data_IF_198865888896
#
_entry.id   IF_198865888896
#
_cell.length_a   1.000
_cell.length_b   1.000
_cell.length_c   1.000
_cell.angle_alpha   90.00
_cell.angle_beta   90.00
_cell.angle_gamma   90.00
#
_symmetry.space_group_name_H-M   'P 1'
#
loop_
_entity.id
_entity.type
_entity.pdbx_description
1 polymer ?
#
# COMPACT_ATOMS: atom_id res chain seq x y z
N UNK A 1 -43.88 46.51 -46.63
CA UNK A 1 -42.99 45.80 -47.25
C UNK A 1 -42.10 44.84 -46.19
N UNK A 2 -42.89 44.53 -45.39
CA UNK A 2 -41.99 43.65 -44.34
C UNK A 2 -42.56 42.39 -43.59
N UNK A 3 -43.34 41.92 -44.29
CA UNK A 3 -44.26 40.84 -43.98
C UNK A 3 -43.55 39.40 -44.82
N UNK A 4 -42.93 40.01 -45.59
CA UNK A 4 -42.38 38.63 -46.90
C UNK A 4 -40.67 38.41 -46.23
N UNK A 5 -40.22 38.98 -45.00
CA UNK A 5 -38.91 38.93 -44.51
C UNK A 5 -38.95 37.12 -43.40
N UNK A 6 -40.22 37.84 -42.25
CA UNK A 6 -40.19 36.75 -41.42
C UNK A 6 -40.23 35.12 -42.02
N UNK A 7 -41.36 34.97 -42.69
CA UNK A 7 -41.75 33.82 -43.30
C UNK A 7 -40.68 32.78 -43.60
N UNK A 8 -39.54 34.06 -44.61
CA UNK A 8 -38.63 32.97 -45.26
C UNK A 8 -37.26 32.62 -43.82
N UNK A 9 -37.33 33.32 -43.36
CA UNK A 9 -36.66 33.50 -41.71
C UNK A 9 -36.88 31.48 -40.97
N UNK A 10 -38.29 31.91 -40.82
CA UNK A 10 -38.77 30.79 -40.12
C UNK A 10 -38.90 29.47 -41.16
N UNK A 11 -38.71 29.27 -42.17
CA UNK A 11 -38.28 27.96 -42.67
C UNK A 11 -37.03 28.01 -42.80
N UNK A 12 -35.86 28.89 -42.87
CA UNK A 12 -34.60 28.35 -42.94
C UNK A 12 -33.96 27.66 -41.41
N UNK A 13 -35.43 28.31 -40.45
CA UNK A 13 -34.43 27.53 -38.87
C UNK A 13 -34.95 25.88 -38.75
N UNK A 14 -36.29 25.86 -39.84
CA UNK A 14 -36.77 24.21 -39.80
C UNK A 14 -35.82 23.31 -40.58
N UNK A 15 -35.28 23.73 -41.87
CA UNK A 15 -33.78 23.02 -42.42
C UNK A 15 -32.70 22.83 -42.11
N UNK A 16 -31.96 23.83 -41.23
CA UNK A 16 -30.33 23.54 -40.69
C UNK A 16 -30.41 22.81 -39.09
N UNK A 17 -30.22 21.21 -39.79
CA UNK A 17 -29.88 20.93 -38.45
C UNK A 17 -30.56 20.16 -37.50
N UNK A 18 -31.29 19.54 -38.38
CA UNK A 18 -31.87 18.00 -38.18
C UNK A 18 -30.07 17.28 -38.04
N UNK A 19 -29.43 17.56 -37.49
CA UNK A 19 -27.81 16.92 -37.29
C UNK A 19 -28.51 15.60 -36.19
N UNK A 20 -29.14 14.43 -36.71
CA UNK A 20 -28.39 13.43 -35.96
C UNK A 20 -27.22 13.52 -35.58
N UNK A 21 -27.00 13.92 -34.15
CA UNK A 21 -25.92 13.33 -33.50
C UNK A 21 -25.84 11.75 -33.81
N UNK A 22 -25.61 11.14 -35.00
CA UNK A 22 -24.70 9.79 -35.07
C UNK A 22 -23.11 9.98 -34.74
N UNK A 23 -23.19 10.90 -33.12
CA UNK A 23 -21.74 10.37 -32.59
C UNK A 23 -21.62 8.90 -32.45
N UNK A 24 -21.74 8.07 -33.53
CA UNK A 24 -20.73 6.84 -33.73
C UNK A 24 -20.48 6.94 -35.00
N UNK A 25 -18.94 6.23 -34.38
CA UNK A 25 -17.66 6.38 -34.95
C UNK A 25 -17.66 4.99 -35.44
N UNK A 26 -17.55 4.80 -37.49
CA UNK A 26 -18.28 4.57 -38.45
C UNK A 26 -17.95 3.33 -38.36
N UNK A 27 -17.08 2.61 -37.43
CA UNK A 27 -16.36 1.53 -37.58
C UNK A 27 -16.06 0.68 -36.32
N UNK A 28 -17.06 1.21 -35.37
CA UNK A 28 -17.35 0.31 -34.11
C UNK A 28 -18.55 -0.23 -34.19
N UNK A 29 -18.98 -1.90 -34.33
CA UNK A 29 -20.02 -2.45 -34.15
C UNK A 29 -20.55 -1.96 -32.98
N UNK A 30 -21.62 -1.98 -32.19
CA UNK A 30 -22.08 -1.75 -30.69
C UNK A 30 -21.39 -2.58 -30.05
N UNK A 31 -21.47 -4.07 -30.49
CA UNK A 31 -20.47 -4.89 -29.77
C UNK A 31 -19.10 -4.89 -29.50
N UNK A 32 -18.21 -4.03 -30.55
CA UNK A 32 -16.88 -3.73 -30.10
C UNK A 32 -16.88 -2.32 -29.05
N UNK A 33 -18.12 -1.50 -29.01
CA UNK A 33 -18.06 -0.66 -28.11
C UNK A 33 -17.73 -1.02 -27.12
N UNK A 34 -19.12 -1.72 -26.45
CA UNK A 34 -18.88 -2.29 -25.38
C UNK A 34 -17.90 -3.40 -24.65
N UNK A 35 -17.27 -3.69 -26.00
CA UNK A 35 -15.79 -4.37 -24.95
C UNK A 35 -14.89 -3.49 -25.01
N UNK A 36 -14.78 -2.75 -25.86
CA UNK A 36 -13.78 -1.27 -24.90
C UNK A 36 -13.97 -0.86 -23.84
N UNK A 37 -15.39 -0.44 -23.71
CA UNK A 37 -15.89 0.18 -22.22
C UNK A 37 -15.27 -0.72 -21.31
N UNK A 38 -15.58 -2.18 -21.58
CA UNK A 38 -14.82 -2.80 -20.91
C UNK A 38 -13.76 -3.26 -20.25
N UNK A 39 -12.73 -3.15 -21.44
CA UNK A 39 -11.51 -2.81 -21.24
C UNK A 39 -11.02 -1.24 -20.51
N UNK A 40 -12.01 -0.45 -20.99
CA UNK A 40 -11.36 0.80 -19.99
C UNK A 40 -11.40 0.68 -18.45
N UNK A 41 -12.78 -0.44 -18.28
CA UNK A 41 -13.12 -0.34 -16.99
C UNK A 41 -12.30 -1.23 -16.46
N UNK A 42 -11.83 -1.92 -16.71
CA UNK A 42 -10.37 -3.00 -16.15
C UNK A 42 -9.20 -2.53 -16.15
N UNK A 43 -8.94 -1.08 -17.11
CA UNK A 43 -8.09 -0.67 -16.55
C UNK A 43 -8.05 0.41 -15.73
N UNK A 44 -9.00 1.02 -15.71
CA UNK A 44 -9.12 2.04 -14.53
C UNK A 44 -9.01 1.21 -13.46
N UNK A 45 -9.73 0.20 -13.07
CA UNK A 45 -9.25 -0.47 -11.68
C UNK A 45 -7.73 -1.01 -11.36
N UNK A 46 -7.18 -1.60 -12.78
CA UNK A 46 -5.72 -1.51 -12.70
C UNK A 46 -4.96 -0.45 -12.07
N UNK A 47 -5.05 1.06 -12.75
CA UNK A 47 -4.39 1.91 -12.00
C UNK A 47 -4.67 2.31 -10.77
N UNK A 48 -6.08 2.24 -10.05
CA UNK A 48 -6.49 2.07 -9.02
C UNK A 48 -5.64 1.12 -7.96
N UNK A 49 -5.52 0.43 -8.54
CA UNK A 49 -4.70 -0.65 -8.07
C UNK A 49 -3.03 -0.42 -7.98
N UNK A 50 -2.61 -0.15 -8.75
CA UNK A 50 -1.28 0.42 -9.02
C UNK A 50 -0.78 1.27 -7.36
N UNK A 51 -2.09 2.31 -7.80
CA UNK A 51 -2.10 3.44 -6.33
C UNK A 51 -1.99 3.37 -5.61
N UNK A 52 -2.49 2.22 -5.18
CA UNK A 52 -3.00 1.38 -3.72
C UNK A 52 -1.45 0.58 -3.18
N UNK A 53 -1.50 -0.05 -4.15
CA UNK A 53 -0.21 -0.92 -4.03
C UNK A 53 1.05 0.16 -3.48
N UNK A 54 1.19 1.43 -4.26
CA UNK A 54 2.44 2.21 -4.08
C UNK A 54 1.94 2.51 -2.53
N UNK A 55 0.63 3.21 -2.31
CA UNK A 55 0.74 3.80 -1.02
C UNK A 55 0.73 2.84 0.11
N UNK A 56 0.21 1.70 0.15
CA UNK A 56 0.24 0.31 0.60
C UNK A 56 2.18 0.17 0.97
N UNK A 57 2.80 0.25 0.12
CA UNK A 57 4.18 0.00 -0.01
C UNK A 57 4.84 1.27 1.09
N UNK A 58 4.42 2.76 1.18
CA UNK A 58 5.19 3.24 1.44
C UNK A 58 4.76 3.75 2.98
N UNK A 59 3.42 2.80 3.34
CA UNK A 59 2.85 2.55 4.80
C UNK A 59 3.43 1.22 5.49
N UNK A 60 3.87 0.35 4.89
CA UNK A 60 5.01 -0.99 5.13
C UNK A 60 6.03 -0.11 4.92
N UNK A 61 6.66 0.36 4.32
CA UNK A 61 8.55 0.94 4.84
C UNK A 61 8.26 1.53 5.72
N UNK A 62 7.35 2.63 6.57
CA UNK A 62 7.45 3.09 7.30
C UNK A 62 6.85 2.23 8.54
N UNK A 63 6.11 1.51 8.41
CA UNK A 63 6.21 0.17 9.88
C UNK A 63 7.70 -0.43 9.85
N UNK A 64 7.87 -0.68 8.69
CA UNK A 64 8.90 -1.83 8.75
C UNK A 64 9.99 -0.86 9.61
N UNK A 65 10.31 0.55 9.18
CA UNK A 65 11.20 1.32 9.96
C UNK A 65 11.52 1.67 11.09
N UNK A 66 10.11 1.40 11.73
CA UNK A 66 9.78 2.14 13.09
C UNK A 66 9.93 0.24 13.91
N UNK A 67 9.98 -0.91 13.64
CA UNK A 67 9.81 -1.91 13.70
C UNK A 67 11.45 -1.96 13.63
N UNK A 68 12.57 -1.46 13.24
CA UNK A 68 13.75 -1.83 13.15
C UNK A 68 14.34 -1.19 14.41
N UNK A 69 13.54 0.05 14.80
CA UNK A 69 14.00 1.12 16.33
C UNK A 69 13.39 0.68 17.38
N UNK A 70 12.09 -0.06 17.25
CA UNK A 70 11.64 -0.94 18.61
C UNK A 70 12.49 -1.91 18.86
N UNK A 71 12.87 -2.93 17.86
CA UNK A 71 13.63 -4.40 18.35
C UNK A 71 14.94 -4.00 18.77
N UNK A 72 15.63 -2.83 18.65
CA UNK A 72 16.96 -2.24 18.95
C UNK A 72 17.02 -2.33 20.47
N UNK A 73 15.31 -1.64 20.77
CA UNK A 73 15.01 -1.19 22.14
C UNK A 73 14.66 -2.72 22.95
N UNK A 74 13.87 -3.10 22.09
CA UNK A 74 13.49 -5.03 22.73
C UNK A 74 14.43 -5.57 23.34
N UNK A 75 15.51 -5.60 22.45
CA UNK A 75 16.91 -6.27 22.33
C UNK A 75 17.99 -5.84 23.68
N UNK A 76 18.08 -4.40 24.05
CA UNK A 76 18.82 -3.95 25.03
C UNK A 76 17.95 -3.82 26.28
N UNK A 77 16.57 -3.96 26.06
CA UNK A 77 15.73 -4.56 27.34
C UNK A 77 16.19 -6.07 27.65
N UNK A 78 15.70 -6.97 26.74
CA UNK A 78 16.07 -8.65 26.96
C UNK A 78 17.59 -8.57 27.49
N UNK A 79 18.49 -7.86 27.07
CA UNK A 79 20.02 -8.01 27.73
C UNK A 79 20.15 -7.55 28.94
N UNK A 80 18.94 -6.11 29.27
CA UNK A 80 19.29 -5.26 30.70
C UNK A 80 18.39 -6.57 31.98
N UNK A 81 17.41 -7.44 31.11
CA UNK A 81 16.25 -8.10 32.13
C UNK A 81 17.61 -9.86 32.88
N UNK A 82 18.02 -10.21 31.62
CA UNK A 82 19.16 -10.99 31.83
C UNK A 82 20.43 -10.72 32.58
N UNK A 83 20.80 -9.74 32.23
CA UNK A 83 21.64 -9.53 33.18
C UNK A 83 21.18 -9.66 35.00
N UNK A 84 19.95 -8.82 35.01
CA UNK A 84 19.17 -8.60 36.14
C UNK A 84 18.94 -9.82 36.97
N UNK A 85 18.77 -10.50 36.46
CA UNK A 85 18.05 -12.06 36.83
C UNK A 85 19.38 -13.00 37.53
N UNK A 86 20.60 -12.80 36.84
CA UNK A 86 21.90 -13.73 36.52
C UNK A 86 22.76 -12.98 38.14
N UNK A 87 22.39 -11.44 38.42
CA UNK A 87 23.22 -11.08 39.15
C UNK A 87 22.33 -11.45 40.81
N UNK A 88 21.24 -11.75 40.56
CA UNK A 88 20.66 -11.93 42.15
C UNK A 88 20.75 -13.30 42.82
N UNK A 89 22.40 -13.86 42.63
CA UNK A 89 22.70 -14.79 42.81
C UNK A 89 24.20 -14.55 44.00
N UNK A 90 24.30 -13.59 43.50
CA UNK A 90 25.34 -13.17 44.57
C UNK A 90 25.53 -11.67 45.06
N UNK A 91 24.62 -10.59 45.02
CA UNK A 91 24.75 -9.31 45.00
C UNK A 91 23.76 -9.17 46.50
N UNK A 92 24.18 -8.50 47.62
CA UNK A 92 24.00 -7.32 48.73
C UNK A 92 22.74 -6.19 48.39
N UNK A 93 22.07 -6.73 47.54
CA UNK A 93 20.96 -5.34 47.08
C UNK A 93 19.74 -5.74 47.71
N UNK A 94 18.76 -4.90 48.42
CA UNK A 94 17.72 -5.18 48.64
C UNK A 94 16.64 -5.52 48.09
N UNK A 95 16.09 -6.11 48.15
CA UNK A 95 14.90 -7.13 47.09
C UNK A 95 14.03 -5.96 46.72
N UNK A 96 14.07 -4.99 47.75
CA UNK A 96 12.59 -3.71 46.95
C UNK A 96 13.12 -3.33 45.59
N UNK A 97 14.80 -2.80 45.88
CA UNK A 97 14.99 -1.80 44.41
C UNK A 97 15.46 -2.88 43.35
N UNK A 98 15.57 -4.18 43.51
CA UNK A 98 15.36 -5.14 42.35
C UNK A 98 14.43 -5.37 41.40
N UNK A 99 13.24 -5.40 42.45
CA UNK A 99 12.00 -5.63 42.08
C UNK A 99 11.31 -4.63 41.44
N UNK A 100 11.17 -3.57 41.82
CA UNK A 100 11.39 -2.45 41.22
C UNK A 100 11.84 -2.05 39.99
N UNK A 101 13.28 -2.15 39.60
CA UNK A 101 13.92 -2.18 37.96
C UNK A 101 13.49 -3.66 37.46
N UNK A 102 13.18 -4.58 37.59
CA UNK A 102 12.48 -5.79 37.06
C UNK A 102 11.04 -5.48 36.79
N UNK A 103 10.47 -5.10 37.07
CA UNK A 103 8.47 -3.96 37.25
C UNK A 103 9.15 -3.21 35.69
N UNK A 104 10.25 -2.47 35.89
CA UNK A 104 10.32 -1.52 35.21
C UNK A 104 10.86 -1.82 33.61
N UNK A 105 11.91 -2.56 33.48
CA UNK A 105 12.03 -3.51 32.47
C UNK A 105 10.82 -3.84 31.91
N UNK A 106 10.44 -4.76 32.63
CA UNK A 106 9.14 -5.52 32.04
C UNK A 106 7.93 -4.91 31.54
N UNK A 107 7.73 -3.64 31.89
CA UNK A 107 6.56 -2.68 31.22
C UNK A 107 7.43 -2.00 30.42
N UNK A 108 8.12 -1.66 30.25
CA UNK A 108 8.68 -0.81 28.93
C UNK A 108 9.16 -1.76 27.66
N UNK A 109 9.20 -2.71 28.54
CA UNK A 109 9.41 -4.22 27.01
C UNK A 109 7.98 -4.49 26.61
N UNK A 110 7.17 -4.72 27.68
CA UNK A 110 5.92 -4.82 27.04
C UNK A 110 4.43 -3.25 26.26
N UNK A 111 5.43 -2.57 26.54
CA UNK A 111 4.76 -1.07 25.91
C UNK A 111 5.48 -1.29 24.72
N UNK A 112 6.50 -1.44 24.59
CA UNK A 112 7.25 -1.89 22.90
C UNK A 112 6.49 -2.97 22.06
N UNK A 113 6.47 -3.77 22.78
CA UNK A 113 6.16 -5.05 21.98
C UNK A 113 4.73 -4.80 21.45
N UNK A 114 3.34 -3.88 22.33
CA UNK A 114 2.56 -3.79 22.05
C UNK A 114 2.09 -2.68 20.84
N UNK A 115 3.26 -1.89 20.62
CA UNK A 115 3.57 -0.47 19.47
C UNK A 115 3.76 -1.61 18.15
N UNK A 116 5.06 -2.87 18.41
CA UNK A 116 5.05 -3.74 17.45
C UNK A 116 3.22 -4.17 17.01
N UNK A 117 3.01 -4.90 17.98
CA UNK A 117 1.80 -5.42 17.51
C UNK A 117 0.62 -4.27 16.80
N UNK A 118 0.49 -3.81 17.47
CA UNK A 118 -0.32 -2.17 16.54
C UNK A 118 0.49 -2.03 15.03
N UNK A 119 2.06 -1.89 15.14
CA UNK A 119 2.08 -1.52 13.57
C UNK A 119 1.95 -3.04 12.52
N UNK A 120 2.35 -4.62 13.32
CA UNK A 120 2.30 -5.56 12.26
C UNK A 120 -0.12 -5.46 12.05
N UNK A 121 -0.86 -5.09 12.88
CA UNK A 121 -2.05 -4.67 12.84
C UNK A 121 -2.63 -3.99 11.36
N UNK A 122 -1.54 -2.92 12.11
CA UNK A 122 -1.68 -1.74 10.43
C UNK A 122 -1.38 -2.12 9.23
N UNK A 123 -0.53 -3.05 9.06
CA UNK A 123 0.12 -3.52 7.68
C UNK A 123 -0.97 -4.40 7.23
N UNK A 124 -1.21 -5.32 8.81
CA UNK A 124 -2.17 -6.58 8.14
C UNK A 124 -3.80 -5.50 7.68
N UNK A 125 -4.34 -4.76 8.25
CA UNK A 125 -5.64 -4.04 8.04
C UNK A 125 -5.66 -3.24 6.62
N UNK A 126 -3.94 -2.73 6.49
CA UNK A 126 -3.90 -1.55 4.87
C UNK A 126 -4.11 -3.27 3.57
N UNK A 127 -3.45 -4.14 3.99
CA UNK A 127 -3.07 -5.23 2.68
C UNK A 127 -4.73 -6.05 2.31
N UNK A 128 -5.25 -5.89 3.85
CA UNK A 128 -6.16 -6.58 3.38
C UNK A 128 -7.42 -6.08 3.04
N UNK A 129 -7.82 -4.51 2.71
CA UNK A 129 -8.13 -3.61 2.13
C UNK A 129 -7.76 -3.24 0.86
N UNK A 130 -6.36 -3.54 0.30
CA UNK A 130 -6.05 -3.63 -0.97
C UNK A 130 -6.49 -5.18 -1.87
N UNK A 131 -6.53 -6.03 -0.63
CA UNK A 131 -7.22 -7.37 -1.26
C UNK A 131 -8.65 -6.72 -1.91
N UNK A 132 -9.32 -6.33 -1.31
CA UNK A 132 -11.09 -6.37 -1.88
C UNK A 132 -11.30 -5.61 -3.32
N UNK A 133 -10.36 -4.36 -3.48
CA UNK A 133 -9.83 -3.96 -4.76
C UNK A 133 -9.17 -5.27 -5.97
N UNK A 134 -8.58 -5.58 -5.33
CA UNK A 134 -7.87 -6.93 -6.00
C UNK A 134 -9.21 -7.75 -6.92
N UNK A 135 -10.07 -7.88 -5.57
CA UNK A 135 -11.10 -8.53 -6.18
C UNK A 135 -12.26 -7.56 -6.91
N UNK A 136 -12.62 -6.65 -6.57
CA UNK A 136 -13.16 -5.72 -7.79
C UNK A 136 -12.13 -6.05 -8.87
N UNK A 137 -10.65 -5.71 -9.39
CA UNK A 137 -10.53 -5.95 -10.70
C UNK A 137 -10.41 -7.45 -11.12
N UNK A 138 -10.45 -8.33 -10.46
CA UNK A 138 -10.15 -9.64 -10.89
C UNK A 138 -11.96 -9.74 -11.78
N UNK A 139 -12.60 -9.66 -10.80
CA UNK A 139 -14.13 -10.12 -11.32
C UNK A 139 -14.21 -8.88 -12.56
N UNK A 140 -13.56 -7.63 -12.96
CA UNK A 140 -14.04 -6.92 -14.03
C UNK A 140 -13.00 -7.83 -15.10
N UNK A 141 -11.90 -8.33 -14.92
CA UNK A 141 -11.23 -8.50 -15.83
C UNK A 141 -11.70 -10.24 -16.24
N UNK A 142 -12.68 -10.62 -15.16
CA UNK A 142 -13.23 -12.48 -15.23
C UNK A 142 -14.02 -12.28 -16.29
N UNK A 143 -15.03 -10.77 -16.43
CA UNK A 143 -16.40 -10.51 -17.40
C UNK A 143 -15.75 -9.94 -18.86
N UNK A 144 -14.55 -9.85 -19.13
CA UNK A 144 -13.77 -9.72 -20.43
C UNK A 144 -13.81 -10.56 -21.39
N UNK A 145 -14.84 -10.35 -22.79
CA UNK A 145 -14.29 -11.61 -23.39
C UNK A 145 -12.93 -11.45 -24.37
N UNK A 146 -12.19 -12.62 -23.61
CA UNK A 146 -11.21 -12.78 -24.22
C UNK A 146 -10.73 -13.39 -25.31
N UNK A 147 -12.10 -13.61 -26.37
CA UNK A 147 -12.06 -14.22 -27.77
C UNK A 147 -11.63 -12.85 -28.79
N UNK A 148 -11.49 -11.96 -27.92
CA UNK A 148 -10.80 -10.80 -29.05
C UNK A 148 -9.70 -10.35 -29.13
N UNK A 149 -9.02 -10.19 -30.01
CA UNK A 149 -7.98 -10.27 -30.05
C UNK A 149 -7.19 -8.74 -30.01
N UNK A 150 -7.91 -7.66 -28.60
CA UNK A 150 -7.01 -6.64 -29.02
C UNK A 150 -5.55 -6.17 -28.43
N UNK A 151 -4.97 -5.29 -28.44
CA UNK A 151 -4.06 -4.99 -27.64
C UNK A 151 -4.00 -4.88 -26.61
N UNK A 152 -4.66 -4.71 -25.67
CA UNK A 152 -5.06 -4.89 -23.98
C UNK A 152 -5.01 -6.12 -23.79
N UNK A 153 -5.70 -7.43 -24.52
CA UNK A 153 -5.35 -8.90 -23.90
C UNK A 153 -4.02 -9.36 -24.63
N UNK A 154 -3.74 -9.15 -26.01
CA UNK A 154 -2.83 -9.90 -26.13
C UNK A 154 -1.29 -9.15 -26.06
N UNK A 155 -1.31 -8.16 -25.74
CA UNK A 155 -0.24 -7.02 -25.52
C UNK A 155 0.23 -5.92 -27.24
N UNK A 156 0.98 -4.98 -26.61
CA UNK A 156 1.58 -4.41 -27.76
C UNK A 156 2.99 -4.33 -28.04
N UNK A 157 3.37 -3.45 -28.49
CA UNK A 157 5.17 -3.02 -28.73
C UNK A 157 5.70 -1.84 -27.35
N UNK A 158 4.58 -1.90 -26.59
CA UNK A 158 5.09 -0.32 -25.58
C UNK A 158 4.16 -1.30 -24.27
N UNK A 159 3.18 -1.94 -23.89
CA UNK A 159 2.18 -2.24 -23.27
C UNK A 159 2.17 -3.53 -23.16
N UNK A 160 2.68 -4.47 -21.85
CA UNK A 160 2.18 -6.04 -21.59
C UNK A 160 0.53 -6.30 -21.40
N UNK A 161 0.30 -7.69 -21.58
CA UNK A 161 -1.18 -7.77 -21.70
C UNK A 161 -1.66 -7.35 -20.65
N UNK A 162 -2.98 -7.58 -20.55
CA UNK A 162 -3.66 -7.15 -19.36
C UNK A 162 -3.53 -8.50 -18.08
N UNK A 163 -3.45 -9.86 -18.82
CA UNK A 163 -3.08 -11.10 -18.14
C UNK A 163 -2.04 -11.03 -16.86
N UNK A 164 -0.91 -9.98 -18.04
CA UNK A 164 0.32 -10.04 -17.09
C UNK A 164 0.21 -9.31 -15.71
N UNK A 165 -0.44 -8.40 -15.87
CA UNK A 165 -0.84 -7.18 -14.93
C UNK A 165 -1.46 -8.16 -13.62
N UNK A 166 -2.55 -9.07 -14.17
CA UNK A 166 -3.60 -9.95 -13.32
C UNK A 166 -2.42 -10.40 -12.51
N UNK A 167 -1.38 -11.64 -13.18
CA UNK A 167 -0.56 -12.27 -12.59
C UNK A 167 0.21 -11.42 -11.31
N UNK A 168 0.75 -9.81 -12.10
CA UNK A 168 2.00 -9.39 -10.90
C UNK A 168 0.74 -9.01 -9.07
N UNK A 169 -0.93 -8.56 -9.82
CA UNK A 169 -1.28 -7.89 -8.86
C UNK A 169 -1.59 -9.35 -7.67
N UNK A 170 -1.89 -10.30 -8.13
CA UNK A 170 -1.84 -11.66 -7.21
C UNK A 170 -0.65 -11.86 -6.39
N UNK A 171 0.93 -11.92 -6.83
CA UNK A 171 1.96 -12.27 -6.42
C UNK A 171 2.49 -10.88 -5.90
N UNK A 172 2.26 -9.76 -5.66
CA UNK A 172 2.48 -8.23 -5.07
C UNK A 172 1.49 -8.70 -3.87
N UNK A 173 0.45 -9.31 -4.02
CA UNK A 173 -0.64 -9.47 -2.93
C UNK A 173 -0.32 -10.54 -1.82
N UNK A 174 0.11 -11.63 -2.66
CA UNK A 174 0.42 -13.18 -1.88
C UNK A 174 2.01 -12.88 -1.21
N UNK A 175 2.73 -11.47 -1.89
CA UNK A 175 4.10 -11.75 -1.19
C UNK A 175 3.78 -10.79 0.25
N UNK A 176 2.95 -9.50 -0.09
CA UNK A 176 2.77 -8.57 1.17
C UNK A 176 2.05 -9.48 2.41
N UNK A 177 1.13 -10.39 1.80
CA UNK A 177 0.46 -10.98 3.04
C UNK A 177 1.42 -12.40 3.75
N UNK A 178 2.10 -12.92 3.00
CA UNK A 178 2.68 -13.80 3.95
C UNK A 178 3.96 -12.99 4.52
N UNK A 179 4.45 -12.14 4.34
CA UNK A 179 5.22 -11.05 5.17
C UNK A 179 4.49 -10.83 6.45
N UNK A 180 3.42 -10.15 6.14
CA UNK A 180 2.85 -9.75 7.25
C UNK A 180 2.25 -11.36 8.36
N UNK A 181 1.81 -12.29 7.87
CA UNK A 181 2.34 -13.27 8.68
C UNK A 181 3.70 -14.02 9.23
N UNK A 182 4.23 -13.70 8.24
CA UNK A 182 5.90 -13.61 9.16
C UNK A 182 6.37 -12.58 10.34
N UNK A 183 6.04 -11.48 9.75
CA UNK A 183 6.02 -10.30 10.66
C UNK A 183 5.17 -10.91 12.33
N UNK A 184 4.29 -11.33 12.21
CA UNK A 184 3.45 -11.60 13.25
C UNK A 184 4.10 -12.73 13.51
N UNK A 185 4.16 -14.21 13.00
CA UNK A 185 4.80 -15.11 13.64
C UNK A 185 5.76 -14.76 14.43
N UNK A 186 7.13 -14.12 14.10
CA UNK A 186 8.55 -13.64 14.99
C UNK A 186 7.91 -13.34 16.14
N UNK A 187 7.27 -11.81 15.97
CA UNK A 187 6.28 -10.88 16.97
C UNK A 187 6.02 -11.81 18.18
N UNK A 188 5.43 -13.08 17.85
CA UNK A 188 4.35 -13.93 19.33
C UNK A 188 5.88 -14.31 19.64
N UNK A 189 7.30 -14.94 19.55
CA UNK A 189 8.41 -15.80 19.78
C UNK A 189 8.59 -14.64 20.76
N UNK A 190 8.65 -13.11 20.82
CA UNK A 190 9.83 -12.35 21.13
C UNK A 190 9.07 -12.82 22.79
N UNK A 191 10.34 -13.34 23.59
CA UNK A 191 10.37 -13.18 24.99
C UNK A 191 11.35 -12.48 25.72
N UNK A 192 11.04 -11.71 26.78
CA UNK A 192 12.24 -10.71 27.54
C UNK A 192 13.52 -12.00 28.38
N UNK A 193 13.19 -13.26 28.50
CA UNK A 193 13.90 -13.99 28.74
C UNK A 193 15.17 -14.80 27.41
N UNK A 194 13.98 -14.73 26.04
CA UNK A 194 15.02 -15.05 25.05
C UNK A 194 16.24 -14.23 24.26
N UNK A 195 16.84 -14.22 24.31
CA UNK A 195 17.94 -13.25 23.73
C UNK A 195 17.71 -13.69 22.25
N UNK A 196 17.90 -14.90 21.38
CA UNK A 196 17.68 -15.73 20.49
C UNK A 196 16.04 -15.28 19.42
N UNK A 197 14.75 -15.21 20.18
CA UNK A 197 13.75 -14.91 20.03
C UNK A 197 14.03 -13.14 19.10
N UNK A 198 14.44 -12.47 19.57
CA UNK A 198 14.89 -11.32 19.53
C UNK A 198 15.85 -11.04 18.46
N UNK A 199 17.05 -11.67 18.46
CA UNK A 199 18.01 -11.76 17.57
C UNK A 199 17.54 -12.03 16.12
N UNK A 200 16.53 -13.25 16.16
CA UNK A 200 16.04 -13.77 14.70
C UNK A 200 14.79 -12.96 14.19
N UNK A 201 13.80 -12.37 15.27
CA UNK A 201 12.83 -11.44 14.53
C UNK A 201 13.91 -10.19 14.05
N UNK A 202 14.93 -9.54 14.60
CA UNK A 202 15.62 -8.41 14.22
C UNK A 202 16.33 -8.66 12.78
N UNK A 203 16.97 -9.83 12.38
CA UNK A 203 17.49 -10.34 11.46
C UNK A 203 16.18 -10.22 10.18
N UNK A 204 15.53 -10.94 10.58
CA UNK A 204 13.89 -10.60 9.80
C UNK A 204 13.52 -9.11 8.86
N UNK A 205 13.66 -8.07 10.28
CA UNK A 205 13.76 -6.84 10.24
C UNK A 205 14.72 -6.40 9.13
N UNK A 206 15.54 -6.59 9.16
CA UNK A 206 17.15 -6.27 8.35
C UNK A 206 16.94 -6.63 7.10
N UNK A 207 16.66 -7.83 7.23
CA UNK A 207 16.31 -8.28 5.54
C UNK A 207 15.17 -8.38 4.89
N UNK A 208 14.31 -7.40 5.66
CA UNK A 208 13.12 -7.51 4.76
C UNK A 208 12.79 -6.09 4.56
N UNK A 209 13.34 -5.36 5.70
CA UNK A 209 13.27 -3.69 5.15
C UNK A 209 14.03 -3.01 4.77
N UNK A 210 15.24 -3.89 3.78
CA UNK A 210 15.76 -3.64 2.82
C UNK A 210 15.61 -4.16 1.56
N UNK A 211 14.48 -4.03 0.82
CA UNK A 211 13.63 -5.07 -0.09
C UNK A 211 13.96 -3.71 -1.27
N UNK A 212 15.10 -3.32 -1.82
CA UNK A 212 15.34 -1.78 -2.98
C UNK A 212 14.67 -2.67 -4.37
N UNK A 213 14.88 -4.22 -4.68
CA UNK A 213 14.77 -4.57 -5.76
C UNK A 213 13.01 -4.99 -5.64
N UNK A 214 11.77 -4.27 -5.00
CA UNK A 214 10.45 -4.35 -4.75
C UNK A 214 10.12 -3.22 -5.16
N UNK A 215 10.51 -2.21 -4.36
CA UNK A 215 10.58 -0.60 -5.34
C UNK A 215 10.88 -0.43 -6.85
N UNK A 216 11.67 -0.93 -6.91
CA UNK A 216 11.97 -0.63 -8.44
C UNK A 216 10.78 -1.90 -9.68
N UNK A 217 10.34 -2.91 -8.68
CA UNK A 217 9.29 -3.69 -8.97
C UNK A 217 7.88 -3.16 -9.32
N UNK A 218 7.41 -2.30 -8.42
CA UNK A 218 6.51 -1.91 -7.84
C UNK A 218 5.88 -0.59 -8.53
N UNK A 219 7.50 0.40 -8.72
CA UNK A 219 6.88 1.57 -9.52
C UNK A 219 7.21 1.56 -11.15
N UNK A 220 7.89 -0.38 -11.65
CA UNK A 220 8.35 0.14 -12.87
C UNK A 220 7.93 -0.67 -13.49
N UNK A 221 7.60 -2.26 -12.97
CA UNK A 221 7.56 -3.38 -13.69
C UNK A 221 5.78 -3.59 -13.43
N UNK A 222 5.24 -3.42 -12.37
CA UNK A 222 3.84 -3.24 -12.43
C UNK A 222 3.17 -2.28 -13.11
N UNK A 223 3.83 -1.22 -13.38
CA UNK A 223 3.08 -0.03 -14.14
C UNK A 223 2.35 -0.17 -15.25
N UNK A 224 1.12 -0.19 -15.63
CA UNK A 224 1.12 -0.52 -16.74
C UNK A 224 1.36 0.84 -18.23
N UNK A 225 1.16 1.55 -18.11
CA UNK A 225 1.53 2.64 -18.63
C UNK A 225 2.46 4.29 -17.40
N UNK A 226 3.73 4.66 -17.98
CA UNK A 226 3.51 5.95 -17.85
C UNK A 226 3.03 7.09 -17.94
N UNK A 227 2.24 7.07 -19.02
CA UNK A 227 1.56 8.25 -19.95
C UNK A 227 0.11 8.48 -19.02
N UNK A 228 0.09 7.26 -18.06
CA UNK A 228 -1.41 7.52 -17.47
C UNK A 228 -1.58 7.88 -16.19
N UNK A 229 -0.19 7.62 -15.42
CA UNK A 229 0.00 8.37 -14.48
C UNK A 229 -0.06 9.78 -14.40
N UNK A 230 -0.63 10.28 -13.30
CA UNK A 230 -0.52 11.37 -12.39
C UNK A 230 0.85 12.25 -12.99
N UNK A 231 0.66 13.46 -13.94
CA UNK A 231 2.05 13.94 -13.82
C UNK A 231 2.39 14.59 -12.96
N UNK A 232 4.11 14.21 -12.04
CA UNK A 232 4.00 15.34 -11.13
C UNK A 232 3.99 16.41 -10.96
N UNK A 233 3.22 17.06 -10.41
CA UNK A 233 2.93 18.38 -10.20
C UNK A 233 3.98 19.01 -9.28
N UNK A 234 4.75 20.04 -9.77
CA UNK A 234 6.18 20.55 -8.82
C UNK A 234 5.76 20.49 -7.49
N UNK A 235 6.93 20.13 -6.39
CA UNK A 235 6.61 20.02 -4.91
C UNK A 235 6.56 21.47 -4.15
N UNK A 236 5.81 22.10 -4.71
CA UNK A 236 6.04 23.41 -4.19
C UNK A 236 4.99 24.01 -3.45
N UNK A 237 4.01 23.06 -3.48
CA UNK A 237 2.84 22.69 -2.70
C UNK A 237 2.42 21.77 -2.31
N UNK A 238 2.49 21.12 -1.08
CA UNK A 238 2.08 20.09 -0.31
C UNK A 238 2.89 19.79 1.03
N UNK A 239 3.62 20.68 1.84
CA UNK A 239 4.11 20.23 3.03
C UNK A 239 2.68 20.06 3.90
N UNK A 240 1.51 19.19 4.19
CA UNK A 240 0.79 19.22 4.65
C UNK A 240 1.37 17.96 5.14
N UNK A 241 2.28 17.42 5.42
CA UNK A 241 2.37 16.13 6.70
C UNK A 241 1.60 17.02 7.84
N UNK A 242 1.26 15.60 8.17
CA UNK A 242 -0.03 15.70 9.44
C UNK A 242 0.88 15.71 10.84
N UNK A 243 1.74 17.33 11.22
CA UNK A 243 2.38 17.58 12.23
C UNK A 243 1.30 17.32 13.63
N UNK A 244 -0.11 16.59 13.66
CA UNK A 244 -0.62 16.87 14.83
C UNK A 244 -0.32 15.91 15.87
N UNK A 245 0.90 15.38 15.63
CA UNK A 245 1.76 14.36 16.95
C UNK A 245 3.00 14.98 17.51
N UNK A 246 3.41 16.29 16.82
CA UNK A 246 4.90 16.43 16.94
C UNK A 246 4.14 17.71 18.36
N UNK A 247 3.66 17.68 19.00
CA UNK A 247 3.29 18.55 20.04
C UNK A 247 3.41 17.97 21.39
N UNK A 248 3.74 16.59 21.29
CA UNK A 248 3.95 15.63 22.53
C UNK A 248 5.73 14.98 22.59
N UNK A 249 6.36 15.50 21.87
CA UNK A 249 8.27 15.36 22.22
C UNK A 249 8.35 16.93 23.03
N UNK A 250 7.86 17.09 24.21
CA UNK A 250 8.70 18.10 24.86
C UNK A 250 9.74 17.52 25.13
N UNK A 251 11.35 17.68 24.70
CA UNK A 251 12.22 18.07 25.99
C UNK A 251 12.14 17.08 27.34
N UNK A 252 12.65 15.89 27.37
CA UNK A 252 12.99 15.40 28.87
C UNK A 252 14.54 15.48 28.35
N UNK A 253 15.34 17.10 28.83
CA UNK A 253 16.07 16.91 29.26
C UNK A 253 15.77 17.62 30.68
N UNK A 254 16.40 16.63 31.20
CA UNK A 254 16.18 16.55 32.83
C UNK A 254 17.94 15.96 33.06
N UNK A 255 18.79 16.37 33.71
CA UNK A 255 19.94 16.30 34.49
C UNK A 255 20.28 15.09 34.46
#
# INVERSE_FOLDING_TARGET
MEQKVEHKLERKWKFQNKRTVDDDEPHLTPQLKKHYEAEAEVLRLLLDLEARFKKYYDLYQCEMKAQVILIERIWLLTQRYLILISSEQGCQYPEVYTRSTEEAIINEYQEKLEVVRVSNNTIKAAILKVSEYCKEFYAAYDRLDKTQETPFLLGDKHHRCIQYHKIMAVDIFNYFYAMVLKLKCYMHQLDPMSMESVEEYREVLKNEAIMEEFDEYLKMRFVYCRCLQPVQTCPILKLKCSHKNLANLKYVSRI
#
